data_IF_848518715395
#
_entry.id   IF_848518715395
#
_cell.length_a   1.000
_cell.length_b   1.000
_cell.length_c   1.000
_cell.angle_alpha   90.00
_cell.angle_beta   90.00
_cell.angle_gamma   90.00
#
_symmetry.space_group_name_H-M   'P 1'
#
loop_
_entity.id
_entity.type
_entity.pdbx_description
1 polymer ?
#
# COMPACT_ATOMS: atom_id res chain seq x y z
N UNK A 1 9.98 -18.76 -32.77
CA UNK A 1 9.25 -19.76 -32.93
C UNK A 1 7.93 -19.93 -32.19
N UNK A 2 6.54 -19.41 -32.91
CA UNK A 2 5.76 -19.72 -31.95
C UNK A 2 4.93 -20.74 -31.90
N UNK A 3 4.15 -21.39 -30.62
CA UNK A 3 3.16 -22.07 -30.27
C UNK A 3 2.88 -22.24 -28.63
N UNK A 4 1.52 -21.78 -28.50
CA UNK A 4 0.02 -21.92 -29.05
C UNK A 4 -0.99 -21.79 -27.91
N UNK A 5 -1.88 -21.03 -27.90
CA UNK A 5 -3.00 -21.12 -26.67
C UNK A 5 -3.59 -22.07 -26.89
N UNK A 6 -4.18 -23.14 -25.75
CA UNK A 6 -5.19 -23.73 -25.43
C UNK A 6 -6.45 -23.02 -24.71
N UNK A 7 -7.22 -22.83 -25.54
CA UNK A 7 -8.76 -22.34 -24.93
C UNK A 7 -9.03 -23.83 -24.48
N UNK A 8 -9.49 -23.78 -22.92
CA UNK A 8 -10.36 -24.62 -22.47
C UNK A 8 -11.66 -24.55 -22.65
N UNK A 9 -12.51 -24.61 -23.53
CA UNK A 9 -13.74 -24.94 -23.61
C UNK A 9 -14.49 -26.67 -22.90
N UNK A 10 -14.89 -26.32 -22.10
CA UNK A 10 -15.60 -27.79 -21.35
C UNK A 10 -16.67 -27.43 -21.34
N UNK A 11 -17.50 -27.94 -22.29
CA UNK A 11 -19.34 -28.23 -22.53
C UNK A 11 -19.48 -29.10 -22.02
N UNK A 12 -20.01 -29.54 -20.32
CA UNK A 12 -20.70 -30.73 -20.38
C UNK A 12 -21.89 -30.21 -19.55
N UNK A 13 -23.27 -30.88 -19.95
CA UNK A 13 -24.37 -30.37 -19.65
C UNK A 13 -25.01 -31.72 -18.19
N UNK A 14 -25.16 -31.05 -17.26
CA UNK A 14 -26.38 -31.68 -16.34
C UNK A 14 -25.71 -32.03 -15.23
N UNK A 15 -25.22 -31.88 -13.63
CA UNK A 15 -25.40 -32.06 -12.68
C UNK A 15 -25.51 -31.00 -11.81
N UNK A 16 -26.35 -30.98 -11.18
CA UNK A 16 -27.55 -29.88 -10.36
C UNK A 16 -25.80 -30.11 -8.96
N UNK A 17 -25.22 -29.24 -8.85
CA UNK A 17 -24.54 -29.03 -7.49
C UNK A 17 -24.87 -27.74 -7.49
N UNK A 18 -26.10 -27.24 -6.62
CA UNK A 18 -25.55 -25.82 -5.82
C UNK A 18 -24.55 -25.84 -5.19
N UNK A 19 -23.61 -25.61 -5.52
CA UNK A 19 -22.53 -25.21 -4.93
C UNK A 19 -22.74 -23.58 -5.03
N UNK A 20 -23.84 -23.17 -4.25
CA UNK A 20 -23.86 -22.10 -3.77
C UNK A 20 -22.38 -22.19 -3.31
N UNK A 21 -21.24 -21.57 -3.94
CA UNK A 21 -19.84 -20.98 -3.24
C UNK A 21 -20.52 -19.59 -2.60
N UNK A 22 -20.67 -20.05 -1.43
CA UNK A 22 -20.87 -18.83 -0.10
C UNK A 22 -20.33 -17.73 -0.71
N UNK A 23 -20.59 -16.84 -1.18
CA UNK A 23 -20.20 -15.45 -1.58
C UNK A 23 -19.91 -15.04 -0.68
N UNK A 24 -18.67 -15.52 0.00
CA UNK A 24 -17.73 -14.83 1.07
C UNK A 24 -17.86 -13.13 0.98
N UNK A 25 -18.29 -12.85 1.32
CA UNK A 25 -19.13 -11.14 1.44
C UNK A 25 -18.08 -10.38 1.38
N UNK A 26 -16.52 -10.24 1.27
CA UNK A 26 -16.22 -9.19 1.39
C UNK A 26 -16.30 -7.95 1.57
N UNK A 27 -16.01 -7.77 2.90
CA UNK A 27 -16.56 -6.13 3.46
C UNK A 27 -15.78 -5.49 3.18
N UNK A 28 -16.05 -3.99 3.60
CA UNK A 28 -14.89 -2.97 3.71
C UNK A 28 -14.57 -2.87 4.73
N UNK A 29 -15.50 -3.14 6.53
CA UNK A 29 -14.88 -3.69 7.22
C UNK A 29 -14.13 -4.33 7.53
N UNK A 30 -13.76 -5.80 7.17
CA UNK A 30 -12.78 -6.60 7.23
C UNK A 30 -11.73 -6.03 6.31
N UNK A 31 -12.04 -5.46 5.00
CA UNK A 31 -10.74 -5.16 4.41
C UNK A 31 -10.10 -3.41 5.65
N UNK A 32 -10.34 -3.12 5.88
CA UNK A 32 -10.15 -1.87 7.30
C UNK A 32 -9.52 -2.96 8.23
N UNK A 33 -9.78 -4.00 8.63
CA UNK A 33 -9.50 -4.68 9.83
C UNK A 33 -8.16 -5.61 9.27
N UNK A 34 -8.28 -5.92 8.33
CA UNK A 34 -6.66 -6.29 7.71
C UNK A 34 -5.67 -5.45 7.49
N UNK A 35 -5.87 -4.39 7.07
CA UNK A 35 -5.10 -3.40 7.05
C UNK A 35 -4.19 -3.00 7.98
N UNK A 36 -5.30 -2.74 9.19
CA UNK A 36 -4.52 -2.07 10.73
C UNK A 36 -4.32 -3.31 11.08
N UNK A 37 -4.68 -4.64 10.74
CA UNK A 37 -3.73 -5.48 11.77
C UNK A 37 -2.39 -5.86 10.71
N UNK A 38 -2.11 -5.54 9.61
CA UNK A 38 -0.99 -5.44 8.70
C UNK A 38 -1.08 -6.65 7.97
N UNK A 39 -2.20 -7.26 7.93
CA UNK A 39 -2.21 -8.43 6.83
C UNK A 39 -2.36 -8.23 5.24
N UNK A 40 -1.40 -7.18 4.82
CA UNK A 40 -1.44 -6.37 3.73
C UNK A 40 -1.89 -7.09 2.10
N UNK A 41 -1.26 -8.21 2.17
CA UNK A 41 -1.79 -9.42 1.35
C UNK A 41 -2.46 -9.59 1.33
N UNK A 42 -3.47 -10.25 2.31
CA UNK A 42 -5.41 -10.25 2.08
C UNK A 42 -5.72 -9.38 2.47
N UNK A 43 -5.33 -8.62 2.40
CA UNK A 43 -6.36 -6.74 2.20
C UNK A 43 -6.62 -6.42 0.81
N UNK A 44 -5.21 -6.61 0.49
CA UNK A 44 -5.36 -6.75 -1.23
C UNK A 44 -5.99 -7.49 -2.05
N UNK A 45 -6.43 -8.94 -1.73
CA UNK A 45 -7.47 -9.64 -2.60
C UNK A 45 -9.01 -8.96 -1.58
N UNK A 46 -9.25 -8.91 -0.86
CA UNK A 46 -10.72 -8.37 -0.43
C UNK A 46 -10.87 -6.84 -0.97
N UNK A 47 -9.98 -5.59 -0.78
CA UNK A 47 -10.21 -4.66 -1.69
C UNK A 47 -9.78 -4.56 -3.18
N UNK A 48 -9.41 -5.80 -4.03
CA UNK A 48 -9.60 -5.80 -5.19
C UNK A 48 -10.95 -6.77 -5.85
N UNK A 49 -11.37 -7.65 -4.85
CA UNK A 49 -12.99 -8.07 -4.97
C UNK A 49 -13.92 -6.89 -4.66
N UNK A 50 -13.57 -5.54 -3.70
CA UNK A 50 -14.88 -4.39 -3.72
C UNK A 50 -14.77 -3.86 -4.91
N UNK A 51 -13.38 -3.36 -5.60
CA UNK A 51 -13.42 -2.17 -6.52
C UNK A 51 -13.81 -2.86 -7.53
N UNK A 52 -13.68 -4.59 -8.24
CA UNK A 52 -14.23 -5.05 -9.01
C UNK A 52 -15.70 -4.68 -9.14
N UNK A 53 -16.33 -4.48 -7.74
CA UNK A 53 -17.98 -4.98 -8.19
C UNK A 53 -18.37 -2.66 -7.85
N UNK A 54 -17.92 -2.23 -7.45
CA UNK A 54 -17.53 -1.12 -7.28
C UNK A 54 -18.10 -0.04 -8.53
N UNK A 55 -18.16 1.16 -8.37
CA UNK A 55 -19.09 2.26 -9.42
C UNK A 55 -18.01 3.45 -8.71
N UNK A 56 -17.72 4.74 -9.73
CA UNK A 56 -17.14 5.86 -9.90
C UNK A 56 -18.54 6.20 -8.61
N UNK A 57 -18.18 7.00 -7.51
CA UNK A 57 -16.98 7.65 -6.71
C UNK A 57 -16.36 6.83 -5.71
N UNK A 58 -16.45 5.42 -5.54
CA UNK A 58 -16.33 4.62 -4.63
C UNK A 58 -15.29 3.86 -5.06
N UNK A 59 -15.38 3.55 -6.38
CA UNK A 59 -14.22 2.76 -7.31
C UNK A 59 -12.69 3.60 -6.89
N UNK A 60 -12.47 4.93 -7.53
CA UNK A 60 -11.96 5.17 -7.18
C UNK A 60 -11.06 5.66 -5.77
N UNK A 61 -11.72 5.51 -4.35
CA UNK A 61 -11.09 5.14 -3.36
C UNK A 61 -10.82 4.04 -3.02
N UNK A 62 -11.74 3.00 -3.35
CA UNK A 62 -11.22 1.93 -3.02
C UNK A 62 -10.36 1.16 -3.77
N UNK A 63 -9.80 1.30 -4.68
CA UNK A 63 -8.96 1.58 -5.40
C UNK A 63 -7.61 1.82 -4.94
N UNK A 64 -7.43 3.49 -4.51
CA UNK A 64 -6.55 4.17 -3.84
C UNK A 64 -5.88 3.61 -2.93
N UNK A 65 -7.15 2.87 -1.72
CA UNK A 65 -6.51 2.27 -0.62
C UNK A 65 -6.14 0.99 -1.02
N UNK A 66 -6.55 0.42 -1.78
CA UNK A 66 -6.32 -1.13 -2.61
C UNK A 66 -4.60 -0.69 -3.12
N UNK A 67 -3.88 0.37 -3.30
CA UNK A 67 -2.58 0.27 -3.69
C UNK A 67 -1.80 0.66 -2.44
N UNK A 68 -2.54 1.50 -1.49
CA UNK A 68 -1.78 1.44 -0.37
C UNK A 68 -1.23 0.04 0.51
N UNK A 69 -2.73 -0.79 0.40
CA UNK A 69 -2.05 -2.11 0.95
C UNK A 69 -0.77 -2.66 0.10
N UNK A 70 -1.27 -2.28 -1.29
CA UNK A 70 0.15 -3.53 -2.21
C UNK A 70 1.73 -2.51 -2.04
N UNK A 71 1.54 -1.25 -1.52
CA UNK A 71 2.49 -0.40 -0.96
C UNK A 71 3.22 -0.79 0.15
N UNK A 72 2.56 -0.98 1.24
CA UNK A 72 2.79 -1.40 2.54
C UNK A 72 3.29 -2.80 2.40
N UNK A 73 2.64 -4.19 1.29
CA UNK A 73 3.18 -5.36 1.28
C UNK A 73 4.81 -5.49 0.60
N UNK A 74 4.82 -4.59 -0.44
CA UNK A 74 5.71 -4.31 -1.15
C UNK A 74 7.33 -4.00 -0.37
N UNK A 75 7.01 -2.66 0.63
CA UNK A 75 7.69 -2.34 2.10
C UNK A 75 8.51 -3.05 2.74
N UNK A 76 7.73 -4.05 3.29
CA UNK A 76 7.95 -5.03 4.54
C UNK A 76 8.48 -6.16 3.66
N UNK A 77 8.12 -6.57 2.42
CA UNK A 77 9.50 -7.69 1.22
C UNK A 77 10.29 -7.00 0.72
N UNK A 78 10.68 -5.86 1.19
CA UNK A 78 12.37 -5.11 0.79
C UNK A 78 12.32 -4.82 -0.23
N UNK A 79 11.11 -4.62 -1.07
CA UNK A 79 10.89 -4.09 -2.17
C UNK A 79 10.27 -2.82 -2.47
N UNK A 80 11.48 -1.34 -1.70
CA UNK A 80 11.06 -0.47 -1.88
C UNK A 80 10.92 0.33 -2.83
N UNK A 81 11.17 -0.30 -4.38
CA UNK A 81 10.57 0.50 -5.12
C UNK A 81 8.96 0.17 -5.88
N UNK A 82 8.85 -1.07 -5.29
CA UNK A 82 7.17 -1.00 -5.39
C UNK A 82 6.70 -0.06 -4.92
N UNK A 83 7.23 -0.43 -3.20
CA UNK A 83 6.49 0.36 -1.97
C UNK A 83 6.31 2.29 -2.40
N UNK A 84 7.02 2.79 -3.04
CA UNK A 84 6.84 3.97 -3.16
C UNK A 84 5.93 4.41 -4.32
N UNK A 85 6.49 3.51 -5.37
CA UNK A 85 5.35 3.51 -6.63
C UNK A 85 3.54 3.42 -6.63
N UNK A 86 3.24 2.33 -5.68
CA UNK A 86 2.04 2.24 -5.01
C UNK A 86 1.37 2.94 -4.14
N UNK A 87 2.41 3.49 -3.20
CA UNK A 87 1.70 4.23 -2.04
C UNK A 87 1.40 5.55 -2.39
N UNK A 88 2.76 6.08 -3.83
CA UNK A 88 2.52 7.37 -4.75
C UNK A 88 0.88 7.26 -5.51
N UNK A 89 0.89 6.23 -5.72
CA UNK A 89 -0.30 6.20 -7.12
C UNK A 89 -1.74 5.76 -6.23
N UNK A 90 -1.58 5.29 -5.40
CA UNK A 90 -2.47 5.14 -3.88
C UNK A 90 -2.85 6.72 -3.60
N UNK A 91 -1.98 7.46 -3.00
CA UNK A 91 -2.09 8.81 -2.54
C UNK A 91 -2.80 9.73 -3.50
N UNK A 92 -2.25 9.61 -5.07
CA UNK A 92 -2.96 10.60 -6.04
C UNK A 92 -4.46 10.19 -6.40
N UNK A 93 -4.95 8.84 -6.13
CA UNK A 93 -5.95 8.52 -6.06
C UNK A 93 -6.95 9.06 -4.63
N UNK A 94 -6.48 8.80 -3.47
CA UNK A 94 -7.22 9.35 -2.29
C UNK A 94 -7.60 11.07 -2.79
N UNK A 95 -5.85 11.56 -3.17
CA UNK A 95 -6.34 12.97 -3.36
C UNK A 95 -7.39 13.49 -4.38
N UNK A 96 -7.90 12.42 -5.21
CA UNK A 96 -8.53 12.90 -6.43
C UNK A 96 -9.81 13.09 -5.51
N UNK A 97 -10.32 12.43 -4.50
CA UNK A 97 -11.63 12.57 -4.17
C UNK A 97 -11.73 13.93 -2.92
N UNK A 98 -10.91 14.75 -2.98
CA UNK A 98 -11.02 16.45 -2.50
C UNK A 98 -11.46 15.81 -1.14
N UNK A 99 -11.95 14.58 0.05
CA UNK A 99 -11.72 15.24 1.54
C UNK A 99 -10.91 16.41 1.90
N UNK A 100 -12.19 17.07 3.29
CA UNK A 100 -11.25 18.40 3.53
C UNK A 100 -11.23 17.90 4.98
N UNK A 101 -12.37 16.81 5.22
CA UNK A 101 -12.30 16.54 6.71
C UNK A 101 -12.37 14.48 6.85
N UNK A 102 -12.87 14.09 7.98
CA UNK A 102 -13.05 12.73 8.55
C UNK A 102 -12.05 11.20 8.27
N UNK A 103 -12.26 10.36 7.94
CA UNK A 103 -11.08 9.22 8.31
C UNK A 103 -10.46 9.39 6.54
N UNK A 104 -11.06 9.41 5.62
CA UNK A 104 -9.92 9.24 4.30
C UNK A 104 -9.55 10.46 4.20
N UNK A 105 -9.71 11.51 4.83
CA UNK A 105 -8.75 12.71 4.60
C UNK A 105 -7.44 12.53 5.81
N UNK A 106 -7.94 11.96 7.30
CA UNK A 106 -6.97 11.43 7.71
C UNK A 106 -5.53 10.25 7.39
N UNK A 107 -6.73 9.77 6.86
CA UNK A 107 -5.69 8.17 6.52
C UNK A 107 -4.86 8.55 5.00
N UNK A 108 -4.99 10.12 4.06
CA UNK A 108 -4.72 10.65 3.53
C UNK A 108 -3.21 11.27 3.65
N UNK A 109 -3.51 11.55 4.59
CA UNK A 109 -2.24 12.52 5.24
C UNK A 109 -1.12 11.76 5.82
N UNK A 110 -1.58 10.92 5.87
CA UNK A 110 -0.63 9.71 7.23
C UNK A 110 -0.04 8.96 6.12
N UNK A 111 -0.76 8.71 5.08
CA UNK A 111 -0.14 7.89 3.78
C UNK A 111 1.27 8.62 3.15
N UNK A 112 0.82 10.29 2.59
CA UNK A 112 1.27 11.32 2.33
C UNK A 112 2.85 11.54 2.95
N UNK A 113 2.38 11.19 4.70
CA UNK A 113 3.65 11.22 5.51
C UNK A 113 4.58 10.25 5.81
N UNK A 114 4.09 8.93 5.36
CA UNK A 114 4.65 8.00 5.03
C UNK A 114 5.26 7.77 3.92
N UNK A 115 4.71 8.00 2.74
CA UNK A 115 5.35 7.81 1.76
C UNK A 115 6.59 8.97 1.47
N UNK A 116 6.68 10.34 2.27
CA UNK A 116 7.50 10.91 2.32
C UNK A 116 9.14 10.41 3.41
N UNK A 117 8.44 10.04 4.08
CA UNK A 117 9.58 9.17 5.41
C UNK A 117 10.13 8.20 4.15
N UNK A 118 10.21 7.01 3.57
CA UNK A 118 10.49 6.48 2.51
C UNK A 118 11.02 7.12 1.60
N UNK A 119 10.95 8.25 1.03
CA UNK A 119 11.39 9.13 0.10
C UNK A 119 12.95 9.33 0.42
N UNK A 120 13.13 10.19 1.44
CA UNK A 120 13.60 10.80 2.19
C UNK A 120 14.87 9.75 2.84
N UNK A 121 14.42 8.75 3.47
CA UNK A 121 15.50 7.55 3.84
C UNK A 121 16.04 6.92 2.87
N UNK A 122 15.31 6.97 1.98
CA UNK A 122 15.66 6.11 0.96
C UNK A 122 17.02 7.21 -0.12
N UNK A 123 16.66 8.52 0.10
CA UNK A 123 17.68 9.39 -0.39
C UNK A 123 18.96 9.71 0.20
N UNK A 124 18.58 9.66 1.97
CA UNK A 124 19.56 9.20 2.73
C UNK A 124 20.55 8.29 2.52
N UNK A 125 20.09 6.80 2.26
CA UNK A 125 20.76 5.58 1.80
C UNK A 125 21.87 5.83 0.91
N UNK A 126 20.87 6.40 -0.54
CA UNK A 126 21.32 6.96 -1.77
C UNK A 126 22.87 7.58 -1.73
N UNK A 127 22.62 8.76 -0.43
CA UNK A 127 23.94 9.82 -0.55
C UNK A 127 24.88 9.16 0.34
N UNK A 128 24.82 8.02 1.06
CA UNK A 128 25.71 7.36 1.65
C UNK A 128 26.14 6.21 0.88
N UNK A 129 25.78 6.27 -0.05
CA UNK A 129 26.50 5.39 -1.35
C UNK A 129 27.60 6.26 -2.14
N UNK A 130 28.94 6.27 -2.47
CA UNK A 130 29.96 7.55 -3.27
C UNK A 130 29.68 7.15 -4.77
N UNK A 131 28.90 6.65 -5.10
CA UNK A 131 28.67 6.16 -6.69
C UNK A 131 27.72 7.36 -7.35
N UNK A 132 27.31 8.21 -7.11
CA UNK A 132 26.39 9.02 -7.93
C UNK A 132 25.57 10.24 -7.07
N UNK A 133 25.45 11.50 -7.80
CA UNK A 133 25.34 12.58 -7.46
C UNK A 133 24.19 12.89 -8.51
N UNK A 134 22.79 12.39 -7.86
CA UNK A 134 21.50 12.88 -8.67
C UNK A 134 21.10 13.78 -7.87
N UNK A 135 20.51 14.76 -8.40
CA UNK A 135 19.61 16.12 -8.10
C UNK A 135 17.98 15.35 -8.11
N UNK A 136 17.81 15.17 -7.17
CA UNK A 136 15.94 14.34 -6.66
C UNK A 136 14.84 15.65 -6.44
N UNK A 137 13.93 15.47 -7.09
CA UNK A 137 13.13 16.41 -7.37
C UNK A 137 11.42 15.72 -7.27
N UNK A 138 11.41 15.08 -6.67
CA UNK A 138 10.24 13.79 -6.36
C UNK A 138 9.61 13.72 -7.56
N UNK A 139 9.75 13.82 -8.48
CA UNK A 139 9.34 13.34 -9.91
C UNK A 139 9.33 12.01 -10.15
N UNK A 140 7.76 11.39 -10.40
CA UNK A 140 8.52 10.03 -11.11
C UNK A 140 9.57 9.38 -11.37
N UNK A 141 10.46 9.65 -12.13
CA UNK A 141 11.65 9.51 -12.60
C UNK A 141 12.82 9.44 -11.42
N UNK A 142 12.60 10.39 -10.46
CA UNK A 142 12.93 10.57 -9.09
C UNK A 142 13.16 9.40 -8.65
N UNK A 143 11.60 8.50 -8.45
CA UNK A 143 11.07 7.82 -7.64
C UNK A 143 11.90 6.47 -8.52
N UNK A 144 11.82 6.11 -9.38
CA UNK A 144 11.99 5.12 -10.72
C UNK A 144 13.81 4.75 -10.33
N UNK A 145 14.34 6.11 -10.14
CA UNK A 145 15.91 5.75 -10.03
C UNK A 145 16.11 5.71 -8.37
N UNK A 146 15.56 6.21 -7.35
CA UNK A 146 16.44 5.68 -6.00
C UNK A 146 15.91 4.16 -5.49
N UNK A 147 14.64 3.38 -6.38
CA UNK A 147 13.98 2.46 -6.21
C UNK A 147 15.14 1.40 -6.12
N UNK A 148 15.62 1.27 -7.13
CA UNK A 148 17.11 0.63 -7.74
C UNK A 148 17.82 0.67 -6.25
N UNK A 149 18.05 0.88 -5.17
CA UNK A 149 18.72 1.33 -4.19
C UNK A 149 18.47 0.49 -2.91
N UNK A 150 19.48 0.15 -2.49
CA UNK A 150 19.19 -0.53 -0.80
C UNK A 150 18.06 -2.47 -1.69
N UNK A 151 18.17 -2.53 -2.61
CA UNK A 151 16.40 -3.64 -3.05
C UNK A 151 16.80 -5.11 -2.65
N UNK A 152 16.42 -5.60 -2.26
CA UNK A 152 16.37 -6.53 -1.34
C UNK A 152 17.73 -6.67 -0.12
N UNK A 153 17.77 -5.26 0.39
CA UNK A 153 18.40 -4.69 1.80
C UNK A 153 17.09 -4.35 2.89
N UNK A 154 17.23 -5.25 4.23
CA UNK A 154 16.58 -5.15 5.28
C UNK A 154 16.42 -3.82 6.05
N UNK A 155 16.07 -2.26 5.35
CA UNK A 155 16.33 -0.77 5.25
C UNK A 155 15.58 -0.58 6.44
N UNK A 156 14.07 -1.24 6.62
CA UNK A 156 12.68 -1.27 7.24
C UNK A 156 12.68 -2.30 8.52
N UNK A 157 12.38 -2.15 9.71
CA UNK A 157 11.61 -2.97 10.62
C UNK A 157 10.54 -2.04 11.39
N UNK A 158 9.67 -3.31 12.21
CA UNK A 158 8.23 -2.81 12.96
C UNK A 158 9.23 -2.63 14.37
N UNK A 159 8.43 -1.32 15.23
CA UNK A 159 8.40 -1.35 16.17
C UNK A 159 7.27 -1.04 17.19
N UNK A 160 7.24 -1.65 17.91
CA UNK A 160 5.83 -1.08 19.20
C UNK A 160 6.49 -0.68 20.14
N UNK A 161 5.75 0.48 20.74
CA UNK A 161 5.93 1.17 21.67
C UNK A 161 5.59 0.44 22.82
N UNK A 162 5.11 1.55 23.84
CA UNK A 162 4.30 0.62 25.41
C UNK A 162 2.80 1.20 24.77
N UNK A 163 2.31 1.98 23.85
CA UNK A 163 1.19 2.17 24.03
C UNK A 163 0.32 1.44 23.26
N UNK A 164 1.13 0.33 22.32
CA UNK A 164 0.65 -0.48 21.53
C UNK A 164 0.62 0.48 19.90
N UNK A 165 1.29 1.40 20.11
CA UNK A 165 1.52 2.09 18.54
C UNK A 165 2.36 1.53 17.86
N UNK A 166 2.16 1.35 16.46
CA UNK A 166 3.53 0.58 15.87
C UNK A 166 4.28 1.41 14.78
N UNK A 167 5.33 1.50 14.70
CA UNK A 167 6.19 2.25 14.20
C UNK A 167 7.48 1.75 12.76
N UNK A 168 7.04 1.97 11.65
CA UNK A 168 8.37 1.85 10.67
C UNK A 168 9.45 2.62 11.28
N UNK A 169 10.59 2.11 11.23
CA UNK A 169 11.71 1.96 11.95
C UNK A 169 12.84 2.08 10.12
N UNK A 170 13.49 3.00 9.98
CA UNK A 170 15.05 2.84 9.11
C UNK A 170 15.82 2.48 9.75
N UNK A 171 16.68 1.87 9.88
CA UNK A 171 17.76 1.20 10.18
C UNK A 171 18.80 0.30 9.55
N UNK A 172 19.52 0.58 8.66
CA UNK A 172 20.24 0.00 7.67
C UNK A 172 21.46 -0.62 8.51
N UNK A 173 22.28 -1.61 8.14
CA UNK A 173 22.65 -2.47 9.16
C UNK A 173 24.54 -1.66 9.26
N UNK A 174 24.61 -0.46 8.47
CA UNK A 174 25.80 0.81 8.71
C UNK A 174 25.17 2.08 9.94
N UNK A 175 24.03 1.95 10.56
CA UNK A 175 23.24 2.55 11.57
C UNK A 175 23.96 2.34 12.84
N UNK A 176 24.33 1.11 13.31
CA UNK A 176 24.74 0.24 14.55
C UNK A 176 25.91 1.21 14.88
N UNK A 177 26.43 2.76 14.91
CA UNK A 177 27.19 3.37 15.12
C UNK A 177 27.20 4.75 15.12
N UNK A 178 25.98 5.17 15.30
CA UNK A 178 25.23 7.01 15.72
C UNK A 178 24.97 6.64 16.82
N UNK A 179 25.17 7.80 17.85
CA UNK A 179 24.60 7.95 19.23
C UNK A 179 23.05 8.44 18.64
N UNK A 180 22.37 8.54 17.99
CA UNK A 180 20.93 9.27 17.51
C UNK A 180 20.10 8.18 17.23
N UNK A 181 18.78 8.68 17.95
CA UNK A 181 17.78 7.64 17.88
C UNK A 181 17.78 7.47 15.88
N UNK A 182 16.84 6.22 15.86
CA UNK A 182 16.76 5.76 14.35
C UNK A 182 15.46 6.80 13.79
N UNK A 183 15.50 7.01 12.71
CA UNK A 183 14.16 7.58 12.17
C UNK A 183 13.09 6.55 12.14
N UNK A 184 11.49 7.24 12.30
CA UNK A 184 10.88 6.03 12.45
C UNK A 184 9.35 6.91 11.98
N UNK A 185 8.82 6.50 11.86
CA UNK A 185 7.20 6.92 10.98
C UNK A 185 6.54 5.98 11.97
N UNK A 186 5.17 6.52 12.52
CA UNK A 186 3.36 5.52 12.75
C UNK A 186 3.38 5.43 11.34
N UNK A 187 2.89 3.58 11.97
CA UNK A 187 2.36 3.39 10.44
C UNK A 187 0.41 3.35 10.61
N UNK A 188 -0.22 4.32 9.35
CA UNK A 188 -1.06 4.96 9.02
C UNK A 188 -2.19 3.46 9.58
N UNK A 189 -3.45 4.21 9.75
CA UNK A 189 -4.29 3.27 10.60
C UNK A 189 -5.78 3.57 9.80
N UNK A 190 -6.33 3.38 9.18
CA UNK A 190 -7.47 3.39 8.73
C UNK A 190 -8.60 3.31 9.45
N UNK A 191 -9.09 4.26 10.17
CA UNK A 191 -10.09 5.06 10.89
C UNK A 191 -11.67 4.70 10.16
N UNK A 192 -11.65 4.41 9.12
CA UNK A 192 -13.08 4.06 8.24
C UNK A 192 -14.05 2.74 8.65
N UNK A 193 -15.19 2.99 8.00
CA UNK A 193 -15.85 1.94 8.00
C UNK A 193 -17.27 1.97 6.54
N UNK A 194 -17.78 0.57 6.79
CA UNK A 194 -18.32 1.10 5.00
C UNK A 194 -19.70 1.98 5.08
N UNK A 195 -20.15 2.22 6.16
CA UNK A 195 -21.07 4.00 6.57
C UNK A 195 -20.53 4.96 6.16
N UNK A 196 -19.11 5.28 6.07
CA UNK A 196 -18.38 6.38 5.60
C UNK A 196 -18.35 5.91 3.76
N UNK A 197 -18.05 4.77 3.73
CA UNK A 197 -17.95 4.17 2.02
C UNK A 197 -19.28 4.70 1.28
N UNK A 198 -20.60 4.23 1.93
CA UNK A 198 -21.91 4.79 1.72
C UNK A 198 -22.22 5.74 1.13
N UNK A 199 -21.39 6.99 2.34
CA UNK A 199 -21.59 8.45 2.01
C UNK A 199 -21.35 9.10 0.85
N UNK A 200 -20.22 8.20 -0.01
CA UNK A 200 -19.98 8.64 -1.27
C UNK A 200 -20.64 8.57 -2.50
N UNK A 201 -21.78 7.36 -2.48
CA UNK A 201 -22.34 7.23 -3.26
C UNK A 201 -24.08 8.12 -3.31
N UNK A 202 -23.79 8.99 -2.39
CA UNK A 202 -25.08 9.80 -2.72
C UNK A 202 -24.26 11.43 -2.94
N UNK A 203 -23.13 11.49 -2.91
CA UNK A 203 -22.66 13.14 -3.57
C UNK A 203 -22.31 12.68 -5.39
#
# INVERSE_FOLDING_TARGET
MKFSVHSYRITTRGGFDDDEEEDESCSFDEAVLLFNTRDYYKCHDVLEALWNRSQEPTRTLVHGILQCAVGFHHLFNQNHKGAMMELGEGLCKLRKMNFESGPFHQFEKEISAVLEFIYQTQLEQAACTEELCIAMDQSERSYQLLGGYGAGERLYHLEIDRSWTTYIVFCPERYGGMGTEPPSIKIPVLQASEEHMMELEYL
#
